data_IF_492898911390
#
_entry.id   IF_492898911390
#
_cell.length_a   1.000
_cell.length_b   1.000
_cell.length_c   1.000
_cell.angle_alpha   90.00
_cell.angle_beta   90.00
_cell.angle_gamma   90.00
#
_symmetry.space_group_name_H-M   'P 1'
#
loop_
_entity.id
_entity.type
_entity.pdbx_description
1 polymer ?
#
# COMPACT_ATOMS: atom_id res chain seq x y z
N UNK A 1 40.91 -12.60 -70.33
CA UNK A 1 40.45 -11.64 -70.41
C UNK A 1 39.54 -12.13 -68.89
N UNK A 2 39.74 -11.60 -67.90
CA UNK A 2 39.24 -12.52 -66.94
C UNK A 2 38.35 -11.13 -66.28
N UNK A 3 36.89 -10.83 -66.50
CA UNK A 3 36.17 -10.05 -65.74
C UNK A 3 35.25 -10.48 -64.44
N UNK A 4 35.68 -10.25 -63.40
CA UNK A 4 35.40 -10.67 -62.33
C UNK A 4 33.99 -9.78 -62.09
N UNK A 5 32.54 -10.59 -62.22
CA UNK A 5 32.09 -10.14 -61.90
C UNK A 5 31.23 -8.91 -60.27
N UNK A 6 31.52 -8.13 -60.60
CA UNK A 6 31.58 -7.44 -58.84
C UNK A 6 29.79 -7.11 -58.86
N UNK A 7 29.64 -8.06 -57.67
CA UNK A 7 28.03 -7.96 -57.74
C UNK A 7 27.89 -6.55 -57.05
N UNK A 8 26.78 -6.15 -57.13
CA UNK A 8 25.71 -4.48 -57.23
C UNK A 8 26.38 -4.44 -55.74
N UNK A 9 26.54 -3.41 -55.41
CA UNK A 9 26.86 -2.73 -53.89
C UNK A 9 25.02 -2.57 -53.40
N UNK A 10 25.04 -3.53 -52.39
CA UNK A 10 23.39 -3.89 -51.65
C UNK A 10 23.46 -2.37 -50.80
N UNK A 11 22.74 -1.64 -51.15
CA UNK A 11 22.40 -0.43 -50.34
C UNK A 11 21.24 -0.61 -49.22
N UNK A 12 21.73 -0.64 -47.99
CA UNK A 12 20.89 -1.17 -46.89
C UNK A 12 20.43 0.30 -46.19
N UNK A 13 18.97 0.05 -45.94
CA UNK A 13 18.64 1.45 -44.89
C UNK A 13 18.97 1.53 -44.04
N UNK A 14 19.17 2.66 -43.23
CA UNK A 14 19.24 2.82 -41.45
C UNK A 14 18.29 2.35 -40.97
N UNK A 15 18.80 1.18 -39.80
CA UNK A 15 17.79 0.66 -39.22
C UNK A 15 16.21 1.73 -38.34
N UNK A 16 16.61 2.65 -37.95
CA UNK A 16 15.76 3.43 -37.49
C UNK A 16 14.84 3.65 -38.00
N UNK A 17 14.68 3.62 -39.47
CA UNK A 17 13.90 3.77 -40.66
C UNK A 17 12.69 2.71 -40.34
N UNK A 18 13.04 1.69 -39.84
CA UNK A 18 11.92 0.56 -39.77
C UNK A 18 11.03 1.00 -38.76
N UNK A 19 9.44 1.05 -39.10
CA UNK A 19 8.92 1.57 -37.84
C UNK A 19 8.51 0.12 -36.80
N UNK A 20 9.04 -1.40 -36.79
CA UNK A 20 8.58 -2.03 -36.25
C UNK A 20 10.16 -2.14 -35.64
N UNK A 21 10.88 -1.50 -35.64
CA UNK A 21 12.50 -1.95 -34.71
C UNK A 21 12.28 -0.97 -33.58
N UNK A 22 10.65 0.34 -34.18
CA UNK A 22 10.57 0.86 -32.40
C UNK A 22 9.44 0.56 -31.89
N UNK A 23 8.75 -0.45 -32.01
CA UNK A 23 7.53 -1.47 -31.61
C UNK A 23 8.14 -2.29 -30.61
N UNK A 24 9.24 -2.80 -31.05
CA UNK A 24 10.42 -3.46 -30.39
C UNK A 24 10.97 -2.68 -28.99
N UNK A 25 11.40 -1.54 -29.11
CA UNK A 25 12.02 -0.28 -28.20
C UNK A 25 11.01 -0.08 -27.33
N UNK A 26 9.45 -0.10 -28.03
CA UNK A 26 8.44 1.10 -27.37
C UNK A 26 7.86 -0.26 -25.97
N UNK A 27 8.55 -1.30 -25.98
CA UNK A 27 7.60 -2.20 -24.69
C UNK A 27 8.99 -2.32 -23.60
N UNK A 28 10.10 -2.21 -24.03
CA UNK A 28 11.48 -1.64 -22.69
C UNK A 28 11.21 -0.28 -22.25
N UNK A 29 10.95 0.56 -23.38
CA UNK A 29 10.91 2.30 -23.30
C UNK A 29 9.80 2.61 -21.94
N UNK A 30 8.03 1.94 -22.39
CA UNK A 30 7.70 1.94 -21.82
C UNK A 30 7.12 1.54 -20.88
N UNK A 31 8.01 0.43 -20.07
CA UNK A 31 7.78 -0.02 -18.44
C UNK A 31 9.00 1.08 -17.76
N UNK A 32 10.32 1.24 -18.69
CA UNK A 32 10.87 2.15 -17.70
C UNK A 32 10.06 3.59 -17.36
N UNK A 33 9.31 4.60 -18.54
CA UNK A 33 8.30 5.53 -18.13
C UNK A 33 7.68 5.26 -17.23
N UNK A 34 6.79 4.05 -17.01
CA UNK A 34 6.07 3.31 -16.31
C UNK A 34 6.80 3.66 -14.60
N UNK A 35 7.77 3.03 -14.62
CA UNK A 35 8.55 2.29 -13.40
C UNK A 35 8.70 4.26 -12.90
N UNK A 36 9.09 5.22 -13.49
CA UNK A 36 9.18 6.60 -13.28
C UNK A 36 8.25 7.04 -12.35
N UNK A 37 7.23 6.66 -13.48
CA UNK A 37 5.63 8.00 -13.08
C UNK A 37 5.45 7.34 -11.59
N UNK A 38 5.42 5.99 -11.28
CA UNK A 38 5.29 5.36 -10.33
C UNK A 38 6.20 5.39 -8.81
N UNK A 39 7.30 5.48 -9.24
CA UNK A 39 8.24 6.15 -8.36
C UNK A 39 7.92 7.86 -8.19
N UNK A 40 7.51 8.56 -9.31
CA UNK A 40 6.90 9.95 -8.47
C UNK A 40 6.20 10.05 -7.91
N UNK A 41 4.82 9.00 -7.98
CA UNK A 41 3.49 9.00 -7.42
C UNK A 41 4.17 8.67 -5.58
N UNK A 42 5.01 7.81 -5.49
CA UNK A 42 5.27 7.42 -4.29
C UNK A 42 6.02 8.40 -3.36
N UNK A 43 7.04 8.88 -3.94
CA UNK A 43 7.09 10.53 -3.61
C UNK A 43 6.48 11.52 -3.13
N UNK A 44 5.56 11.49 -4.14
CA UNK A 44 5.04 12.55 -4.01
C UNK A 44 3.69 12.73 -3.34
N UNK A 45 3.50 11.54 -2.85
CA UNK A 45 2.10 11.27 -1.56
C UNK A 45 2.30 10.66 -0.49
N UNK A 46 3.66 10.80 0.57
CA UNK A 46 3.67 10.46 1.71
C UNK A 46 2.61 9.67 2.26
N UNK A 47 2.19 8.60 2.49
CA UNK A 47 1.16 8.18 3.23
C UNK A 47 1.52 8.60 4.93
N UNK A 48 0.98 9.29 5.11
CA UNK A 48 1.33 9.95 6.31
C UNK A 48 1.25 8.90 7.85
N UNK A 49 2.60 8.43 7.85
CA UNK A 49 3.09 7.41 8.85
C UNK A 49 1.84 7.62 10.56
N UNK A 50 1.24 6.69 10.23
CA UNK A 50 0.04 6.62 11.58
C UNK A 50 0.73 7.10 12.88
N UNK A 51 0.46 7.95 13.23
CA UNK A 51 1.15 8.04 14.21
C UNK A 51 0.64 7.49 15.62
N UNK A 52 2.47 7.25 16.16
CA UNK A 52 1.95 6.58 17.52
C UNK A 52 0.96 6.92 18.70
N UNK A 53 0.69 7.94 18.32
CA UNK A 53 -0.77 8.09 18.97
C UNK A 53 -1.94 7.92 18.60
N UNK A 54 -2.03 7.46 17.59
CA UNK A 54 -3.42 6.38 17.35
C UNK A 54 -3.86 5.11 17.47
N UNK A 55 -2.77 4.60 17.98
CA UNK A 55 -2.77 3.50 19.30
C UNK A 55 -2.94 3.66 20.74
N UNK A 56 -2.79 4.93 21.13
CA UNK A 56 -3.36 5.49 22.07
C UNK A 56 -4.69 6.14 22.25
N UNK A 57 -4.86 6.95 21.20
CA UNK A 57 -6.32 7.15 20.77
C UNK A 57 -7.34 6.04 20.99
N UNK A 58 -6.53 5.02 20.16
CA UNK A 58 -7.48 3.35 20.02
C UNK A 58 -7.65 2.64 21.93
N UNK A 59 -6.74 2.81 22.44
CA UNK A 59 -6.92 2.53 23.71
C UNK A 59 -7.66 3.28 24.65
N UNK A 60 -7.46 4.39 24.26
CA UNK A 60 -8.17 5.41 24.94
C UNK A 60 -9.67 6.03 24.85
N UNK A 61 -10.30 5.43 23.47
CA UNK A 61 -11.38 5.38 23.19
C UNK A 61 -12.28 4.31 24.08
N UNK A 62 -11.29 2.74 23.64
CA UNK A 62 -11.63 1.73 24.86
C UNK A 62 -11.95 2.00 26.02
N UNK A 63 -10.97 2.64 26.59
CA UNK A 63 -11.32 3.09 28.31
C UNK A 63 -12.36 3.72 28.44
N UNK A 64 -12.84 4.76 27.92
CA UNK A 64 -13.94 5.59 27.94
C UNK A 64 -14.95 4.28 27.52
N UNK A 65 -15.06 3.72 26.28
CA UNK A 65 -16.30 3.21 26.63
C UNK A 65 -16.17 2.40 27.42
N UNK A 66 -15.29 1.28 27.83
CA UNK A 66 -15.49 0.29 29.15
C UNK A 66 -16.00 0.97 30.76
N UNK A 67 -15.61 2.48 30.67
CA UNK A 67 -16.38 3.09 31.65
C UNK A 67 -17.74 3.68 31.98
N UNK A 68 -17.95 4.16 30.20
CA UNK A 68 -19.68 4.13 29.80
C UNK A 68 -20.56 3.20 29.85
N UNK A 69 -19.61 2.03 29.89
CA UNK A 69 -20.56 0.26 29.92
C UNK A 69 -20.56 0.04 31.20
N UNK A 70 -19.44 0.61 32.06
CA UNK A 70 -19.50 0.24 33.79
C UNK A 70 -20.47 1.34 34.08
N UNK A 71 -20.90 2.66 33.65
CA UNK A 71 -21.87 3.60 34.12
C UNK A 71 -23.38 3.21 33.56
N UNK A 72 -23.33 2.21 32.60
CA UNK A 72 -24.44 2.21 32.07
C UNK A 72 -24.87 0.52 32.02
N UNK A 73 -23.85 0.36 32.90
CA UNK A 73 -24.73 -1.32 33.52
C UNK A 73 -26.04 -1.72 33.99
N UNK A 74 -26.13 -3.02 33.20
CA UNK A 74 -27.71 -3.15 32.97
C UNK A 74 -28.43 -2.95 34.32
N UNK A 75 -29.22 -2.22 34.42
CA UNK A 75 -29.58 -2.30 35.80
C UNK A 75 -30.23 -3.17 36.52
N UNK A 76 -30.26 -4.33 36.06
CA UNK A 76 -30.17 -5.97 36.50
C UNK A 76 -29.19 -6.18 36.54
N UNK A 77 -27.83 -6.23 36.21
CA UNK A 77 -26.49 -6.66 36.60
C UNK A 77 -26.29 -5.47 38.03
N UNK A 78 -26.37 -4.34 38.05
CA UNK A 78 -26.38 -3.71 39.20
C UNK A 78 -27.25 -3.90 40.60
N UNK A 79 -28.15 -4.15 40.68
CA UNK A 79 -28.99 -4.40 41.62
C UNK A 79 -28.30 -5.84 42.15
N UNK A 80 -27.83 -7.08 41.42
CA UNK A 80 -27.50 -8.39 41.59
C UNK A 80 -26.01 -8.51 42.41
N UNK A 81 -25.00 -6.99 42.33
CA UNK A 81 -23.77 -6.69 43.10
C UNK A 81 -24.19 -6.68 44.42
N UNK A 82 -25.31 -5.54 44.64
CA UNK A 82 -25.33 -4.41 45.80
C UNK A 82 -26.15 -5.80 47.04
N UNK A 83 -26.49 -6.75 46.37
CA UNK A 83 -26.93 -8.02 47.15
C UNK A 83 -26.30 -8.80 47.33
N UNK A 84 -24.77 -9.11 47.10
CA UNK A 84 -24.18 -9.84 47.37
C UNK A 84 -23.49 -9.58 48.61
N UNK A 85 -23.50 -9.83 50.09
CA UNK A 85 -22.76 -9.50 51.34
C UNK A 85 -21.34 -9.90 51.50
N UNK A 86 -20.66 -8.99 51.90
CA UNK A 86 -19.06 -9.63 52.40
C UNK A 86 -19.21 -11.00 52.74
N UNK A 87 -18.84 -12.20 52.49
CA UNK A 87 -18.39 -13.40 52.90
C UNK A 87 -18.08 -13.21 54.33
N UNK A 88 -18.89 -13.49 55.00
CA UNK A 88 -18.54 -13.32 56.43
C UNK A 88 -17.71 -14.14 57.05
N UNK A 89 -16.60 -13.59 57.37
CA UNK A 89 -15.30 -14.61 58.00
C UNK A 89 -15.79 -15.88 58.68
N UNK A 90 -14.91 -16.43 58.44
CA UNK A 90 -14.89 -18.03 59.08
C UNK A 90 -14.00 -17.14 60.56
N UNK A 91 -14.90 -17.95 61.71
CA UNK A 91 -14.97 -17.95 62.96
C UNK A 91 -13.33 -18.01 63.38
#
# INVERSE_FOLDING_TARGET
MNHVLQAPPVVTSPWWKHGHVWLLIAGPAAVVVAGFATAWIAISNPDPVVAEDYYRRGVEINKTLAAQDKALMPAVQGRNHAATPPAAGAR
#
